data_IF_819476416157
#
_entry.id   IF_819476416157
#
_cell.length_a   1.000
_cell.length_b   1.000
_cell.length_c   1.000
_cell.angle_alpha   90.00
_cell.angle_beta   90.00
_cell.angle_gamma   90.00
#
_symmetry.space_group_name_H-M   'P 1'
#
loop_
_entity.id
_entity.type
_entity.pdbx_description
1 polymer ?
#
# COMPACT_ATOMS: atom_id res chain seq x y z
N UNK A 1 -20.88 26.33 -16.07
CA UNK A 1 -20.91 25.37 -14.92
C UNK A 1 -21.95 24.76 -14.81
N UNK A 2 -21.63 23.62 -14.90
CA UNK A 2 -22.48 22.44 -14.52
C UNK A 2 -23.51 22.08 -13.27
N UNK A 3 -24.16 22.68 -12.88
CA UNK A 3 -25.17 22.60 -11.31
C UNK A 3 -24.72 21.13 -11.14
N UNK A 4 -23.81 20.55 -10.22
CA UNK A 4 -23.54 19.38 -10.08
C UNK A 4 -24.96 19.19 -8.95
N UNK A 5 -26.02 18.31 -10.06
CA UNK A 5 -27.45 18.67 -9.04
C UNK A 5 -27.73 17.60 -8.06
N UNK A 6 -27.05 16.53 -8.35
CA UNK A 6 -27.40 15.11 -7.65
C UNK A 6 -26.01 14.90 -6.58
N UNK A 7 -24.88 15.96 -6.36
CA UNK A 7 -23.73 15.88 -5.37
C UNK A 7 -24.11 15.84 -3.85
N UNK A 8 -25.05 16.69 -3.69
CA UNK A 8 -25.22 16.13 -2.38
C UNK A 8 -26.39 15.39 -1.45
N UNK A 9 -27.59 14.24 -2.75
CA UNK A 9 -28.11 13.50 -2.45
C UNK A 9 -26.99 12.23 -2.76
N UNK A 10 -26.04 12.07 -3.67
CA UNK A 10 -25.07 11.34 -3.90
C UNK A 10 -24.26 11.14 -2.22
N UNK A 11 -23.62 12.07 -1.62
CA UNK A 11 -22.76 12.33 -0.50
C UNK A 11 -24.08 11.55 1.00
N UNK A 12 -25.17 11.93 0.81
CA UNK A 12 -26.34 11.40 2.00
C UNK A 12 -26.45 9.81 1.40
N UNK A 13 -26.70 9.40 0.29
CA UNK A 13 -26.73 8.41 -0.45
C UNK A 13 -25.47 7.12 0.25
N UNK A 14 -24.62 7.52 0.38
CA UNK A 14 -23.19 7.01 0.54
C UNK A 14 -23.14 6.76 2.25
N UNK A 15 -23.88 7.86 2.76
CA UNK A 15 -23.40 8.25 4.54
C UNK A 15 -24.80 7.24 5.27
N UNK A 16 -25.76 6.68 4.30
CA UNK A 16 -26.87 6.37 4.81
C UNK A 16 -26.53 4.38 4.88
N UNK A 17 -25.78 4.20 3.58
CA UNK A 17 -25.38 3.25 3.12
C UNK A 17 -24.39 2.47 4.00
N UNK A 18 -23.18 3.65 4.86
CA UNK A 18 -22.37 3.27 5.33
C UNK A 18 -22.91 2.68 6.66
N UNK A 19 -23.82 3.68 7.32
CA UNK A 19 -24.64 3.47 8.52
C UNK A 19 -24.98 2.22 8.70
N UNK A 20 -25.73 1.44 7.09
CA UNK A 20 -26.45 0.29 7.41
C UNK A 20 -25.31 -0.71 7.58
N UNK A 21 -23.99 -0.81 6.75
CA UNK A 21 -22.97 -1.36 6.68
C UNK A 21 -22.28 -1.78 8.13
N UNK A 22 -22.18 -0.78 8.70
CA UNK A 22 -21.76 -0.54 10.46
C UNK A 22 -22.89 -1.55 11.56
N UNK A 23 -24.40 -1.18 10.86
CA UNK A 23 -24.98 -1.94 12.06
C UNK A 23 -25.54 -3.48 11.34
N UNK A 24 -24.41 -3.87 10.52
CA UNK A 24 -24.63 -5.05 10.11
C UNK A 24 -23.12 -5.71 10.39
N UNK A 25 -22.56 -4.89 10.98
CA UNK A 25 -20.85 -5.54 11.54
C UNK A 25 -19.95 -5.59 9.92
N UNK A 26 -20.38 -4.88 9.26
CA UNK A 26 -19.90 -5.08 7.62
C UNK A 26 -19.34 -3.95 6.80
N UNK A 27 -19.15 -2.73 7.72
CA UNK A 27 -17.96 -1.42 7.48
C UNK A 27 -16.83 -1.85 6.84
N UNK A 28 -16.13 -3.00 6.84
CA UNK A 28 -15.05 -3.39 6.23
C UNK A 28 -15.67 -3.57 4.39
N UNK A 29 -16.41 -4.16 4.52
CA UNK A 29 -17.40 -4.87 3.21
C UNK A 29 -16.97 -3.09 2.42
N UNK A 30 -17.90 -2.44 2.83
CA UNK A 30 -18.78 -0.95 2.55
C UNK A 30 -17.19 -0.04 2.13
N UNK A 31 -16.35 -0.13 2.87
CA UNK A 31 -15.41 0.74 2.49
C UNK A 31 -14.50 0.50 1.24
N UNK A 32 -14.27 -1.33 1.18
CA UNK A 32 -13.63 -1.86 0.19
C UNK A 32 -15.00 -2.17 -1.44
N UNK A 33 -16.00 -2.07 -1.26
CA UNK A 33 -16.72 -2.13 -2.35
C UNK A 33 -17.32 -0.61 -2.68
N UNK A 34 -17.74 -0.09 -2.05
CA UNK A 34 -18.17 1.17 -2.40
C UNK A 34 -17.28 2.47 -2.18
N UNK A 35 -15.53 2.12 -2.44
CA UNK A 35 -14.67 3.75 -2.91
C UNK A 35 -14.59 4.11 -4.19
N UNK A 36 -15.77 5.22 -4.31
CA UNK A 36 -16.19 5.20 -5.63
C UNK A 36 -16.48 6.94 -5.31
N UNK A 37 -16.25 7.81 -6.08
CA UNK A 37 -15.60 9.17 -6.32
C UNK A 37 -16.91 9.79 -6.81
N UNK A 38 -18.07 10.70 -6.45
CA UNK A 38 -18.79 11.25 -7.57
C UNK A 38 -17.88 12.61 -8.49
N UNK A 39 -18.41 12.00 -9.77
CA UNK A 39 -17.81 12.87 -10.81
C UNK A 39 -18.38 14.24 -11.20
N UNK A 40 -19.77 13.82 -12.19
CA UNK A 40 -20.64 14.51 -12.84
C UNK A 40 -22.09 14.25 -13.01
N UNK A 41 -22.87 14.85 -13.00
CA UNK A 41 -24.48 14.31 -13.63
C UNK A 41 -24.51 14.69 -14.36
N UNK A 42 -25.75 14.03 -15.51
CA UNK A 42 -26.42 14.39 -16.37
C UNK A 42 -28.10 14.04 -16.11
N UNK A 43 -29.04 14.26 -17.06
CA UNK A 43 -30.50 13.98 -16.80
C UNK A 43 -31.16 12.79 -16.51
N UNK A 44 -30.61 11.91 -15.45
CA UNK A 44 -31.05 10.51 -15.21
C UNK A 44 -29.16 9.85 -15.35
N UNK A 45 -28.39 10.30 -15.18
CA UNK A 45 -27.13 9.44 -14.93
C UNK A 45 -26.15 10.21 -14.04
N UNK A 46 -26.06 9.15 -13.47
CA UNK A 46 -24.68 10.00 -12.02
C UNK A 46 -23.22 8.96 -12.71
N UNK A 47 -22.22 9.88 -12.78
CA UNK A 47 -21.19 9.32 -13.03
C UNK A 47 -20.02 9.41 -11.85
N UNK A 48 -19.91 8.09 -11.75
CA UNK A 48 -18.63 7.90 -9.87
C UNK A 48 -17.29 7.43 -10.85
N UNK A 49 -16.07 7.73 -10.17
CA UNK A 49 -15.10 7.19 -10.64
C UNK A 49 -14.53 6.10 -9.59
N UNK A 50 -13.14 5.83 -9.93
CA UNK A 50 -12.78 4.86 -9.13
C UNK A 50 -10.99 4.66 -10.01
N UNK A 51 -10.23 4.60 -8.85
CA UNK A 51 -8.81 4.71 -8.95
C UNK A 51 -8.12 3.58 -9.88
N UNK A 52 -8.78 2.50 -10.57
CA UNK A 52 -8.24 1.60 -11.24
C UNK A 52 -9.18 1.08 -11.96
N UNK A 53 -8.85 0.62 -13.33
CA UNK A 53 -9.88 -0.39 -13.78
C UNK A 53 -10.25 -1.78 -12.85
N UNK A 54 -9.45 -2.18 -12.14
CA UNK A 54 -9.26 -3.25 -10.87
C UNK A 54 -10.66 -2.99 -10.10
N UNK A 55 -10.88 -1.80 -9.47
CA UNK A 55 -11.95 -1.53 -8.85
C UNK A 55 -12.54 -0.74 -9.43
N UNK A 56 -13.25 -0.52 -10.69
CA UNK A 56 -14.43 -0.53 -11.80
C UNK A 56 -15.07 -1.96 -11.53
N UNK A 57 -13.74 -3.09 -12.30
CA UNK A 57 -14.51 -4.31 -12.15
C UNK A 57 -15.34 -4.72 -11.03
N UNK A 58 -14.53 -4.70 -10.07
CA UNK A 58 -15.15 -5.25 -8.51
C UNK A 58 -16.44 -4.46 -8.27
N UNK A 59 -16.45 -2.99 -7.93
CA UNK A 59 -17.69 -2.21 -7.84
C UNK A 59 -18.61 -2.72 -8.84
N UNK A 60 -18.13 -3.30 -9.68
CA UNK A 60 -19.33 -3.80 -10.89
C UNK A 60 -19.56 -4.90 -10.46
N UNK A 61 -18.89 -5.94 -10.63
CA UNK A 61 -19.00 -7.14 -10.55
C UNK A 61 -19.53 -7.67 -8.94
N UNK A 62 -19.52 -6.85 -8.01
CA UNK A 62 -20.21 -6.99 -6.27
C UNK A 62 -21.60 -6.49 -6.41
N UNK A 63 -21.95 -5.97 -7.55
CA UNK A 63 -23.40 -5.07 -8.02
C UNK A 63 -23.65 -4.02 -6.68
N UNK A 64 -22.08 -3.91 -6.59
CA UNK A 64 -22.27 -2.02 -5.80
C UNK A 64 -22.88 -0.56 -6.49
N UNK A 65 -22.27 -0.84 -7.75
CA UNK A 65 -23.13 0.41 -8.66
C UNK A 65 -24.74 0.19 -8.39
N UNK A 66 -25.05 -0.93 -8.26
CA UNK A 66 -26.68 -1.06 -8.15
C UNK A 66 -27.16 -0.94 -6.83
N UNK A 67 -26.87 -1.21 -6.09
CA UNK A 67 -26.87 -0.52 -4.28
C UNK A 67 -27.12 0.54 -4.36
N UNK A 68 -26.00 1.44 -5.00
CA UNK A 68 -25.97 2.73 -4.78
C UNK A 68 -26.89 3.48 -5.99
N UNK A 69 -27.27 3.20 -7.12
CA UNK A 69 -28.19 3.16 -7.97
C UNK A 69 -29.44 3.16 -6.98
N UNK A 70 -29.81 1.94 -6.85
CA UNK A 70 -31.29 2.10 -5.85
C UNK A 70 -31.31 2.83 -4.97
N UNK A 71 -30.20 3.30 -3.99
CA UNK A 71 -30.25 4.16 -2.88
C UNK A 71 -30.79 5.37 -3.18
N UNK A 72 -29.91 5.85 -4.39
CA UNK A 72 -30.53 7.47 -4.81
C UNK A 72 -31.72 7.25 -5.32
N UNK A 73 -32.27 5.83 -6.20
CA UNK A 73 -33.72 6.21 -6.56
C UNK A 73 -34.54 6.35 -5.57
N UNK A 74 -34.34 5.95 -4.14
CA UNK A 74 -35.13 5.87 -3.33
C UNK A 74 -35.11 7.82 -2.43
N UNK A 75 -34.05 8.00 -2.57
CA UNK A 75 -33.83 9.35 -2.08
C UNK A 75 -33.90 10.53 -2.95
N UNK A 76 -33.70 10.44 -4.25
CA UNK A 76 -34.22 11.55 -5.59
C UNK A 76 -36.16 10.96 -5.79
N UNK A 77 -36.24 10.05 -5.69
CA UNK A 77 -37.83 9.29 -6.28
C UNK A 77 -37.65 8.99 -7.68
N UNK A 78 -36.59 9.45 -8.20
CA UNK A 78 -36.36 9.18 -9.70
C UNK A 78 -36.18 7.43 -10.42
N UNK A 79 -37.25 6.62 -11.13
CA UNK A 79 -37.03 5.68 -11.53
C UNK A 79 -35.82 5.72 -12.75
N UNK A 80 -36.15 6.60 -13.07
CA UNK A 80 -34.87 5.96 -14.35
C UNK A 80 -33.46 6.38 -14.08
N UNK A 81 -32.85 6.38 -13.09
CA UNK A 81 -31.64 7.43 -12.55
C UNK A 81 -30.87 6.09 -12.63
N UNK A 82 -29.84 6.11 -13.48
CA UNK A 82 -29.01 5.12 -13.34
C UNK A 82 -27.16 5.26 -13.28
N UNK A 83 -26.28 5.04 -12.13
CA UNK A 83 -24.75 5.22 -11.87
C UNK A 83 -24.27 4.45 -12.93
N UNK A 84 -23.46 5.15 -13.43
CA UNK A 84 -21.94 4.33 -14.27
C UNK A 84 -19.92 5.01 -13.71
N UNK A 85 -19.90 4.03 -14.37
CA UNK A 85 -18.60 4.12 -13.10
C UNK A 85 -17.43 4.46 -14.68
N UNK A 86 -16.68 5.19 -14.46
CA UNK A 86 -15.62 5.69 -14.73
C UNK A 86 -14.47 4.96 -14.27
N UNK A 87 -13.08 5.06 -15.25
CA UNK A 87 -11.81 5.05 -13.93
C UNK A 87 -11.22 6.67 -14.68
N UNK A 88 -10.48 7.13 -13.38
CA UNK A 88 -10.16 8.63 -13.06
C UNK A 88 -9.17 9.35 -14.10
N UNK A 89 -8.76 7.72 -14.90
CA UNK A 89 -7.83 8.17 -15.60
C UNK A 89 -8.17 8.61 -17.68
N UNK A 90 -9.67 7.41 -17.67
CA UNK A 90 -10.12 7.82 -18.94
C UNK A 90 -10.60 9.09 -18.99
N UNK A 91 -11.45 9.41 -17.94
CA UNK A 91 -12.32 10.64 -17.99
C UNK A 91 -10.88 11.84 -18.08
N UNK A 92 -10.11 11.51 -18.01
CA UNK A 92 -8.87 13.06 -18.08
C UNK A 92 -8.76 12.76 -19.86
N UNK A 93 -8.43 11.82 -20.47
CA UNK A 93 -8.66 11.63 -21.93
C UNK A 93 -9.79 12.16 -22.80
N UNK A 94 -11.06 11.76 -22.39
CA UNK A 94 -11.83 12.40 -23.04
C UNK A 94 -12.41 13.42 -22.85
N UNK A 95 -12.26 14.45 -22.13
CA UNK A 95 -12.30 15.41 -22.23
C UNK A 95 -11.57 16.38 -22.50
N UNK A 96 -10.21 16.10 -23.39
CA UNK A 96 -8.73 16.54 -23.73
C UNK A 96 -9.19 16.51 -25.62
N UNK A 97 -10.26 15.57 -26.04
CA UNK A 97 -10.50 15.12 -27.14
C UNK A 97 -11.78 15.79 -27.75
N UNK A 98 -12.66 16.11 -26.30
CA UNK A 98 -14.00 16.96 -26.91
C UNK A 98 -13.69 18.78 -27.45
N UNK A 99 -12.42 19.00 -26.09
CA UNK A 99 -12.18 20.52 -26.99
C UNK A 99 -10.99 20.59 -27.64
N UNK A 100 -10.84 20.16 -28.25
CA UNK A 100 -10.02 19.94 -30.05
C UNK A 100 -11.00 20.94 -30.98
N UNK A 101 -12.25 20.67 -30.89
CA UNK A 101 -13.15 20.79 -32.16
C UNK A 101 -13.62 22.25 -32.38
N UNK A 102 -13.25 23.14 -31.77
CA UNK A 102 -13.64 24.39 -32.07
C UNK A 102 -12.88 25.42 -30.79
N UNK A 103 -12.25 26.47 -32.34
CA UNK A 103 -11.55 27.03 -31.75
C UNK A 103 -10.28 27.38 -32.81
N UNK A 104 -10.11 26.97 -33.55
CA UNK A 104 -8.99 27.82 -34.86
C UNK A 104 -9.28 29.32 -34.93
N UNK A 105 -8.37 30.33 -34.46
CA UNK A 105 -8.29 31.75 -34.13
C UNK A 105 -8.27 32.40 -33.33
N UNK A 106 -7.30 33.11 -33.02
CA UNK A 106 -7.51 34.57 -31.83
C UNK A 106 -7.10 34.27 -31.32
N UNK A 107 -6.21 34.70 -30.72
CA UNK A 107 -5.00 34.99 -29.31
C UNK A 107 -4.15 34.34 -29.12
N UNK A 108 -3.01 34.69 -29.81
CA UNK A 108 -1.48 34.85 -29.59
C UNK A 108 -1.49 35.92 -28.51
N UNK A 109 -1.07 35.83 -27.61
CA UNK A 109 -0.74 36.75 -26.23
C UNK A 109 -1.13 36.18 -24.93
N UNK A 110 -0.54 36.01 -23.81
CA UNK A 110 -0.11 36.27 -22.65
C UNK A 110 -1.28 34.87 -22.15
N UNK A 111 -1.02 33.97 -21.02
CA UNK A 111 -0.72 33.54 -20.10
C UNK A 111 0.20 32.20 -20.19
N UNK A 112 1.51 32.35 -19.71
CA UNK A 112 2.24 31.20 -18.40
C UNK A 112 1.42 31.42 -17.62
N UNK A 113 0.73 29.91 -17.40
CA UNK A 113 -0.07 29.94 -15.91
C UNK A 113 0.15 28.13 -16.32
N UNK A 114 1.14 27.85 -14.99
CA UNK A 114 1.80 26.38 -14.73
C UNK A 114 0.33 25.85 -14.61
N UNK A 115 0.60 24.71 -15.47
CA UNK A 115 -0.15 23.12 -15.07
C UNK A 115 0.74 22.83 -14.04
N UNK A 116 0.44 23.22 -13.08
CA UNK A 116 0.70 22.48 -11.75
C UNK A 116 0.36 21.21 -11.86
N UNK A 117 0.85 20.00 -12.53
CA UNK A 117 1.39 18.55 -12.35
C UNK A 117 1.98 18.53 -11.24
N UNK A 118 1.37 19.06 -9.98
CA UNK A 118 2.00 18.51 -8.71
C UNK A 118 2.89 17.46 -8.47
N UNK A 119 4.38 17.86 -8.97
CA UNK A 119 5.99 16.56 -8.55
C UNK A 119 5.33 16.08 -7.54
N UNK A 120 4.98 14.80 -7.44
CA UNK A 120 4.48 13.74 -6.06
C UNK A 120 6.46 14.45 -5.50
N UNK A 121 6.23 15.40 -4.42
CA UNK A 121 7.23 15.25 -3.65
C UNK A 121 7.97 13.75 -3.47
N UNK A 122 9.44 13.39 -4.06
CA UNK A 122 10.23 12.73 -3.85
C UNK A 122 11.17 12.80 -2.45
N UNK A 123 11.05 11.38 -1.44
CA UNK A 123 12.02 11.55 -0.06
C UNK A 123 13.36 10.87 -0.62
N UNK A 124 14.31 11.27 -0.45
CA UNK A 124 15.21 10.65 -0.97
C UNK A 124 15.67 9.13 -0.15
N UNK A 125 15.22 9.07 1.03
CA UNK A 125 15.34 7.64 1.70
C UNK A 125 14.18 6.25 1.28
N UNK A 126 13.44 6.58 0.76
CA UNK A 126 11.88 6.11 0.35
C UNK A 126 11.77 5.84 -0.70
N UNK A 127 11.56 4.83 -1.26
CA UNK A 127 11.42 4.32 -2.34
C UNK A 127 9.82 4.44 -3.05
N UNK A 128 9.62 5.22 -4.17
CA UNK A 128 8.26 5.80 -4.32
C UNK A 128 7.68 4.53 -4.78
N UNK A 129 7.68 4.01 -5.22
CA UNK A 129 6.71 2.71 -5.42
C UNK A 129 5.83 1.72 -4.23
N UNK A 130 6.48 2.38 -3.21
CA UNK A 130 5.73 1.37 -2.03
C UNK A 130 4.92 2.39 -1.00
N UNK A 131 3.81 2.76 -1.81
CA UNK A 131 2.69 3.18 -1.87
C UNK A 131 1.26 2.41 -1.23
N UNK A 132 0.45 3.09 -0.52
CA UNK A 132 -1.39 2.20 -0.13
C UNK A 132 -1.34 2.41 -1.08
N UNK A 133 -1.74 2.63 -2.25
CA UNK A 133 -2.32 2.76 -4.26
C UNK A 133 -1.68 1.20 -4.88
N UNK A 134 -0.41 0.30 -4.63
CA UNK A 134 0.38 -0.34 -5.02
C UNK A 134 0.48 -1.48 -3.95
N UNK A 135 -0.39 -1.10 -2.73
CA UNK A 135 0.10 -2.51 -1.54
C UNK A 135 -1.97 -2.96 -1.67
N UNK A 136 -2.07 -4.38 -2.25
CA UNK A 136 -2.89 -5.22 -2.26
C UNK A 136 -3.14 -5.54 -1.12
N UNK A 137 -4.41 -4.96 -0.18
CA UNK A 137 -4.63 -5.26 0.96
C UNK A 137 -5.67 -7.08 0.77
N UNK A 138 -5.36 -7.99 1.06
CA UNK A 138 -5.79 -9.62 1.43
C UNK A 138 -6.50 -9.24 2.83
N UNK A 139 -7.34 -10.35 3.33
CA UNK A 139 -8.12 -11.05 4.40
C UNK A 139 -6.55 -11.17 5.52
N UNK A 140 -5.80 -11.67 4.89
CA UNK A 140 -4.64 -11.77 5.65
C UNK A 140 -3.23 -10.45 5.84
N UNK A 141 -3.95 -8.93 5.54
CA UNK A 141 -3.27 -8.25 5.72
C UNK A 141 -4.28 -6.85 5.95
N UNK A 142 -5.71 -6.60 5.89
CA UNK A 142 -5.97 -5.71 5.84
C UNK A 142 -6.31 -5.02 7.37
N UNK A 143 -5.45 -5.72 8.73
CA UNK A 143 -6.15 -5.38 9.18
C UNK A 143 -4.32 -4.50 9.86
N UNK A 144 -3.49 -4.75 8.99
CA UNK A 144 -1.90 -4.31 8.85
C UNK A 144 -2.08 -2.75 8.11
N UNK A 145 -2.77 -3.22 6.80
CA UNK A 145 -3.20 -2.01 5.57
C UNK A 145 -3.68 -0.72 6.51
N UNK A 146 -5.23 -1.29 7.34
CA UNK A 146 -5.70 0.23 8.05
C UNK A 146 -5.26 0.95 9.15
N UNK A 147 -4.18 0.03 9.80
CA UNK A 147 -3.29 0.63 11.04
C UNK A 147 -2.84 1.30 10.62
N UNK A 148 -1.83 0.74 9.38
CA UNK A 148 -0.64 1.53 8.73
C UNK A 148 -1.17 2.92 8.09
N UNK A 149 -2.26 3.13 7.65
CA UNK A 149 -3.06 3.91 7.10
C UNK A 149 -3.17 4.86 7.99
N UNK A 150 -4.08 4.32 9.06
CA UNK A 150 -4.42 5.60 10.15
C UNK A 150 -2.94 6.16 10.55
N UNK A 151 -2.20 5.36 10.90
CA UNK A 151 -1.28 5.87 11.47
C UNK A 151 -0.35 6.87 10.69
N UNK A 152 -0.54 6.76 9.35
CA UNK A 152 -0.40 7.58 8.07
C UNK A 152 -1.16 8.89 8.21
N UNK A 153 -2.10 8.78 8.45
CA UNK A 153 -3.05 10.28 8.55
C UNK A 153 -2.93 11.03 9.89
N UNK A 154 -2.52 10.11 10.79
CA UNK A 154 -2.57 10.44 12.26
C UNK A 154 -0.86 10.53 12.97
N UNK A 155 0.14 11.05 12.94
CA UNK A 155 1.37 10.52 12.74
C UNK A 155 1.39 11.03 14.71
N UNK A 156 1.97 10.08 15.54
CA UNK A 156 2.29 9.89 16.86
C UNK A 156 1.44 9.67 17.35
N UNK A 157 -0.24 10.16 17.29
CA UNK A 157 -1.33 10.37 17.72
C UNK A 157 -1.66 8.99 18.18
N UNK A 158 -1.99 8.33 17.64
CA UNK A 158 -2.56 6.49 17.96
C UNK A 158 -1.74 5.53 17.19
N UNK A 159 -1.77 4.70 17.93
CA UNK A 159 -0.87 3.39 17.31
C UNK A 159 0.92 3.62 17.91
N UNK A 160 1.15 3.97 18.50
CA UNK A 160 2.73 4.19 18.67
C UNK A 160 3.52 3.79 19.74
N UNK A 161 4.66 3.08 19.32
CA UNK A 161 5.40 2.69 18.58
C UNK A 161 3.88 1.30 17.43
N UNK A 162 4.12 1.24 16.42
CA UNK A 162 3.80 0.01 15.52
C UNK A 162 4.42 -0.82 14.57
N UNK A 163 4.10 -2.47 15.39
CA UNK A 163 5.04 -3.21 15.08
C UNK A 163 4.65 -4.00 13.63
N UNK A 164 4.82 -4.06 12.80
CA UNK A 164 4.59 -5.00 11.97
C UNK A 164 5.69 -6.49 11.58
N UNK A 165 4.95 -7.47 12.03
CA UNK A 165 5.94 -8.71 11.84
C UNK A 165 4.99 -9.95 11.23
N UNK A 166 5.95 -10.83 11.28
CA UNK A 166 5.43 -11.73 10.16
C UNK A 166 6.72 -12.41 9.09
N UNK A 167 6.45 -13.54 8.30
CA UNK A 167 7.14 -13.97 7.33
C UNK A 167 8.70 -13.28 6.52
N UNK A 168 9.40 -13.60 5.85
CA UNK A 168 10.00 -12.70 4.39
C UNK A 168 9.11 -12.49 3.27
N UNK A 169 8.96 -11.54 2.71
CA UNK A 169 8.40 -11.14 1.84
C UNK A 169 6.63 -10.60 1.90
N UNK A 170 6.67 -10.88 2.93
CA UNK A 170 5.08 -10.05 2.91
C UNK A 170 4.47 -8.80 3.40
N UNK A 171 5.18 -8.30 2.95
CA UNK A 171 5.29 -6.43 2.58
C UNK A 171 5.27 -5.93 3.69
N UNK A 172 5.74 -6.56 4.55
CA UNK A 172 5.92 -5.04 5.70
C UNK A 172 6.99 -4.16 5.63
N UNK A 173 8.34 -4.06 4.94
CA UNK A 173 8.71 -2.89 4.20
C UNK A 173 8.07 -1.98 3.68
N UNK A 174 7.25 -2.55 2.29
CA UNK A 174 6.32 -2.21 2.15
C UNK A 174 5.03 -0.99 2.75
N UNK A 175 4.74 -1.69 3.38
CA UNK A 175 3.43 -1.01 4.11
C UNK A 175 4.11 -0.20 5.24
N UNK A 176 4.97 -0.20 5.67
CA UNK A 176 6.07 0.89 6.66
C UNK A 176 6.56 1.87 6.05
N UNK A 177 7.52 1.48 4.21
CA UNK A 177 7.39 2.95 3.36
C UNK A 177 6.56 3.61 3.37
N UNK A 178 4.97 3.03 3.09
CA UNK A 178 3.76 3.52 2.60
C UNK A 178 3.62 4.31 3.52
N UNK A 179 3.13 4.32 4.72
CA UNK A 179 3.28 5.45 6.25
C UNK A 179 4.11 6.34 5.49
N UNK A 180 5.59 6.24 5.14
CA UNK A 180 6.35 7.56 4.91
C UNK A 180 6.32 7.99 4.16
N UNK A 181 5.96 7.94 2.74
CA UNK A 181 5.78 7.92 1.43
C UNK A 181 4.46 8.93 1.31
N UNK A 182 2.79 8.35 2.11
CA UNK A 182 1.99 9.28 2.63
C UNK A 182 1.87 10.31 3.16
N UNK A 183 2.56 10.36 4.78
CA UNK A 183 3.09 11.34 4.84
C UNK A 183 3.60 12.72 4.59
N UNK A 184 4.39 12.01 4.07
CA UNK A 184 5.78 13.23 2.86
C UNK A 184 4.95 13.94 1.73
N UNK A 185 4.38 13.22 1.16
CA UNK A 185 3.13 13.87 0.04
C UNK A 185 2.67 14.39 0.60
N UNK A 186 1.19 13.92 1.60
CA UNK A 186 0.26 14.91 1.81
C UNK A 186 0.05 15.54 3.21
N UNK A 187 1.06 16.31 3.56
CA UNK A 187 1.32 17.44 4.48
C UNK A 187 2.33 18.15 4.11
N UNK A 188 1.92 19.44 4.63
CA UNK A 188 2.72 20.90 4.41
C UNK A 188 3.75 20.93 5.14
N UNK A 189 3.97 20.37 5.98
CA UNK A 189 4.69 20.62 7.52
C UNK A 189 6.05 19.67 6.92
N UNK A 190 7.16 20.15 7.30
CA UNK A 190 8.07 19.36 6.97
C UNK A 190 9.12 18.35 7.85
N UNK A 191 8.08 17.16 8.24
CA UNK A 191 8.76 16.23 8.71
C UNK A 191 9.93 15.81 8.36
N UNK A 192 10.87 15.62 9.90
CA UNK A 192 12.26 14.40 9.13
C UNK A 192 11.79 13.19 9.36
N UNK A 193 12.07 12.73 8.21
CA UNK A 193 11.83 11.54 8.04
C UNK A 193 12.93 10.24 8.04
N UNK A 194 13.02 9.20 8.72
CA UNK A 194 14.62 8.19 8.62
C UNK A 194 13.77 7.36 8.40
N UNK A 195 13.95 6.58 7.32
CA UNK A 195 14.11 5.16 7.24
C UNK A 195 15.61 4.45 7.30
N UNK A 196 15.26 3.24 7.65
CA UNK A 196 16.84 2.46 8.02
C UNK A 196 16.35 1.33 8.23
N UNK A 197 17.68 0.43 7.92
CA UNK A 197 17.30 -1.00 8.63
C UNK A 197 18.55 -1.10 10.00
N UNK A 198 17.56 -2.08 10.84
CA UNK A 198 18.50 -2.48 12.15
C UNK A 198 20.00 -2.54 12.19
N UNK A 199 20.06 -3.22 10.66
CA UNK A 199 21.62 -3.75 10.26
C UNK A 199 22.82 -2.10 10.45
N UNK A 200 21.74 -1.35 9.03
CA UNK A 200 22.43 0.00 8.77
C UNK A 200 22.67 1.11 10.18
N UNK A 201 21.61 1.17 10.97
CA UNK A 201 21.61 1.70 11.80
C UNK A 201 22.94 1.24 13.14
N UNK A 202 23.09 -0.04 13.17
CA UNK A 202 24.06 -0.96 13.85
C UNK A 202 25.24 -0.07 13.57
N UNK A 203 25.92 -0.60 12.49
CA UNK A 203 26.76 -0.15 11.70
C UNK A 203 27.30 1.06 11.65
N UNK A 204 26.42 2.07 11.49
CA UNK A 204 26.25 3.97 11.45
C UNK A 204 27.19 4.24 13.15
N UNK A 205 26.04 3.65 14.09
CA UNK A 205 26.21 3.31 15.73
C UNK A 205 27.82 2.82 16.43
N UNK A 206 28.35 1.72 15.21
CA UNK A 206 29.39 1.36 16.14
C UNK A 206 30.69 2.31 14.76
N UNK A 207 30.00 3.17 13.37
CA UNK A 207 31.31 4.22 12.76
C UNK A 207 31.59 5.21 13.86
N UNK A 208 29.94 5.36 13.94
CA UNK A 208 30.15 6.64 15.49
C UNK A 208 31.07 6.98 16.72
N UNK A 209 31.14 5.51 17.33
CA UNK A 209 32.11 5.36 18.26
C UNK A 209 33.45 5.24 17.81
N UNK A 210 33.69 4.59 16.77
CA UNK A 210 35.34 4.28 16.07
C UNK A 210 35.73 5.87 15.89
N UNK A 211 34.81 7.16 15.44
CA UNK A 211 35.02 8.16 15.24
C UNK A 211 34.90 9.19 16.56
N UNK A 212 33.97 8.74 17.60
CA UNK A 212 33.78 9.80 18.72
C UNK A 212 33.07 10.79 17.93
N UNK A 213 32.06 10.20 17.29
CA UNK A 213 30.96 11.28 16.87
C UNK A 213 29.54 10.76 17.42
N UNK A 214 29.56 10.12 18.32
CA UNK A 214 28.61 9.62 19.23
C UNK A 214 27.06 10.76 19.33
N UNK A 215 27.93 12.15 19.42
CA UNK A 215 26.42 13.06 19.47
C UNK A 215 25.84 13.26 18.09
N UNK A 216 26.60 13.36 17.28
CA UNK A 216 26.13 13.53 15.78
C UNK A 216 25.15 12.62 15.60
N UNK A 217 25.10 11.07 15.79
CA UNK A 217 24.65 10.39 15.60
C UNK A 217 23.31 9.99 16.78
N UNK A 218 23.15 10.87 17.91
CA UNK A 218 22.10 10.94 18.67
C UNK A 218 20.98 12.06 18.65
N UNK A 219 21.83 13.02 17.44
CA UNK A 219 20.99 14.15 17.37
C UNK A 219 20.35 14.25 16.23
N UNK A 220 20.92 12.94 14.64
CA UNK A 220 20.33 12.49 14.03
C UNK A 220 19.32 11.87 14.20
N UNK A 221 19.49 10.70 15.26
CA UNK A 221 18.13 9.56 15.16
C UNK A 221 17.02 10.03 16.38
N UNK A 222 17.69 10.80 17.78
CA UNK A 222 16.59 11.35 18.58
C UNK A 222 16.10 12.81 18.16
N UNK A 223 16.09 13.49 17.19
CA UNK A 223 15.37 14.52 16.52
C UNK A 223 14.36 14.26 15.54
N UNK A 224 14.25 13.07 15.15
CA UNK A 224 13.51 13.03 13.71
C UNK A 224 11.61 12.74 14.86
N UNK A 225 10.79 12.94 13.28
CA UNK A 225 9.55 13.12 13.69
C UNK A 225 8.89 12.20 13.34
N UNK A 226 9.44 11.48 12.49
CA UNK A 226 9.61 9.55 11.92
C UNK A 226 10.32 8.84 11.92
N UNK A 227 10.04 7.75 12.67
CA UNK A 227 11.41 6.86 12.56
C UNK A 227 10.95 5.70 11.91
N UNK A 228 11.91 4.95 10.80
CA UNK A 228 11.00 3.76 10.11
C UNK A 228 12.30 2.93 10.30
N UNK A 229 12.04 1.78 11.56
CA UNK A 229 13.04 0.76 11.73
C UNK A 229 12.81 -0.47 11.34
N UNK A 230 13.53 -0.78 9.70
CA UNK A 230 13.35 -1.84 9.01
C UNK A 230 14.30 -3.18 10.07
N UNK A 231 13.44 -4.25 9.82
CA UNK A 231 14.34 -5.96 10.35
C UNK A 231 15.05 -5.69 11.71
N UNK A 232 14.07 -5.21 12.93
CA UNK A 232 14.66 -5.49 14.27
C UNK A 232 15.18 -6.39 14.59
N UNK A 233 15.20 -7.83 14.03
CA UNK A 233 15.23 -9.01 14.29
C UNK A 233 17.37 -9.04 14.41
N UNK A 234 17.73 -8.07 13.25
CA UNK A 234 18.85 -7.81 13.23
C UNK A 234 19.86 -7.46 14.75
N UNK A 235 18.95 -7.14 15.33
CA UNK A 235 19.49 -6.56 16.89
C UNK A 235 19.83 -7.24 17.87
N UNK A 236 19.43 -8.61 17.48
CA UNK A 236 19.64 -9.90 18.57
C UNK A 236 21.28 -9.89 18.56
N UNK A 237 21.48 -10.38 20.08
CA UNK A 237 23.11 -10.29 20.36
C UNK A 237 23.97 -8.95 20.03
N UNK A 238 23.44 -7.70 19.93
CA UNK A 238 23.83 -6.34 20.06
C UNK A 238 23.61 -5.68 21.08
N UNK A 239 24.15 -5.62 22.11
CA UNK A 239 23.54 -5.30 23.46
C UNK A 239 24.00 -3.55 23.31
N UNK A 240 24.90 -3.19 23.09
CA UNK A 240 25.11 -1.79 22.76
C UNK A 240 24.31 -1.10 21.88
N UNK A 241 23.90 -1.26 20.84
CA UNK A 241 23.13 -1.23 19.79
C UNK A 241 21.50 -0.79 20.65
N UNK A 242 21.51 -1.94 21.47
CA UNK A 242 19.90 -2.62 21.60
C UNK A 242 19.85 -1.40 22.73
N UNK A 243 20.95 -1.29 23.93
CA UNK A 243 20.90 0.26 24.22
C UNK A 243 20.68 1.47 23.70
N UNK A 244 21.45 2.17 23.07
CA UNK A 244 21.43 3.02 22.14
C UNK A 244 20.00 3.43 21.50
N UNK A 245 19.38 1.98 21.25
CA UNK A 245 18.07 1.87 20.42
C UNK A 245 17.04 2.82 21.29
N UNK A 246 17.02 1.93 22.60
CA UNK A 246 16.53 1.92 23.68
C UNK A 246 16.40 3.94 24.38
N UNK A 247 17.54 4.46 24.49
CA UNK A 247 17.76 5.66 24.53
C UNK A 247 17.22 6.35 23.65
N UNK A 248 17.36 6.44 22.46
CA UNK A 248 16.32 6.96 21.08
C UNK A 248 15.21 6.43 20.81
N UNK A 249 14.31 5.70 21.07
CA UNK A 249 13.32 5.51 21.37
C UNK A 249 12.69 6.38 22.89
N UNK A 250 12.91 6.74 23.52
CA UNK A 250 12.05 7.23 24.74
C UNK A 250 12.38 8.58 23.66
N UNK A 251 13.66 9.35 23.78
CA UNK A 251 13.61 10.53 23.53
C UNK A 251 12.66 10.69 22.25
N UNK A 252 12.29 10.15 21.29
CA UNK A 252 11.09 9.57 20.38
C UNK A 252 9.83 9.95 20.67
N UNK A 253 9.90 8.73 21.80
CA UNK A 253 8.20 8.86 22.11
C UNK A 253 8.22 10.15 23.02
N UNK A 254 8.90 11.20 24.14
CA UNK A 254 8.59 12.08 24.83
C UNK A 254 8.33 13.22 23.80
N UNK A 255 8.99 13.07 22.94
CA UNK A 255 8.64 14.07 21.45
C UNK A 255 7.12 14.14 20.97
N UNK A 256 6.48 12.44 20.87
CA UNK A 256 5.88 12.06 20.47
C UNK A 256 5.72 11.83 18.73
N UNK A 257 6.85 11.44 18.36
CA UNK A 257 7.29 11.13 16.99
C UNK A 257 7.00 9.66 16.75
N UNK A 258 6.39 9.65 15.69
CA UNK A 258 5.96 8.23 15.38
C UNK A 258 7.30 7.21 14.95
N UNK A 259 7.13 5.82 15.64
CA UNK A 259 7.63 4.93 15.39
C UNK A 259 7.00 4.01 14.78
N UNK A 260 7.65 3.16 13.65
CA UNK A 260 7.42 2.26 12.79
C UNK A 260 8.34 1.19 12.99
N UNK A 261 8.55 -0.16 13.31
CA UNK A 261 9.57 -0.79 13.13
C UNK A 261 8.49 -2.61 12.53
N UNK A 262 9.27 -3.00 11.92
CA UNK A 262 9.31 -4.58 11.29
C UNK A 262 9.90 -5.53 12.00
N UNK A 263 9.92 -6.59 12.22
CA UNK A 263 10.34 -7.70 12.46
C UNK A 263 10.18 -9.14 11.63
N UNK A 264 10.49 -10.11 11.79
CA UNK A 264 10.89 -11.21 10.55
C UNK A 264 9.62 -12.45 11.46
N UNK A 265 9.45 -11.89 12.83
CA UNK A 265 8.42 -13.01 13.74
C UNK A 265 8.33 -11.86 15.28
N UNK A 266 7.21 -12.95 16.00
CA UNK A 266 7.01 -11.80 17.04
C UNK A 266 8.04 -11.15 18.07
N UNK A 267 8.12 -9.58 18.60
CA UNK A 267 9.26 -9.67 19.20
C UNK A 267 9.66 -10.49 20.34
N UNK A 268 8.92 -11.20 21.04
CA UNK A 268 8.94 -11.81 22.26
C UNK A 268 9.43 -12.95 21.96
N UNK A 269 9.82 -13.67 20.75
CA UNK A 269 10.48 -15.06 20.18
C UNK A 269 11.93 -14.42 19.89
N UNK A 270 12.60 -13.18 19.83
CA UNK A 270 14.23 -13.00 19.41
C UNK A 270 14.66 -13.24 21.03
N UNK A 271 15.14 -14.20 21.10
CA UNK A 271 16.47 -14.38 21.81
C UNK A 271 17.75 -13.40 22.04
N UNK A 272 17.74 -13.29 23.34
CA UNK A 272 19.01 -12.17 23.53
C UNK A 272 18.74 -10.62 23.24
N UNK A 273 17.73 -10.40 23.23
CA UNK A 273 16.54 -8.73 23.44
C UNK A 273 17.15 -8.26 24.54
N UNK A 274 17.14 -7.49 24.50
CA UNK A 274 17.13 -6.87 26.07
C UNK A 274 15.53 -6.41 26.58
N UNK A 275 15.26 -6.89 27.14
CA UNK A 275 13.79 -7.31 27.85
C UNK A 275 13.05 -5.83 28.12
N UNK A 276 13.65 -4.55 28.52
CA UNK A 276 13.16 -2.97 28.50
C UNK A 276 12.47 -2.61 26.89
N UNK A 277 13.80 -3.04 26.01
CA UNK A 277 13.27 -2.78 24.64
C UNK A 277 12.08 -3.83 23.78
N UNK A 278 11.98 -5.06 24.10
CA UNK A 278 11.19 -5.61 24.45
C UNK A 278 9.42 -5.05 24.52
N UNK A 279 9.66 -4.66 26.12
CA UNK A 279 8.29 -4.22 26.18
C UNK A 279 8.05 -3.06 25.33
N UNK A 280 8.81 -2.64 25.19
CA UNK A 280 8.82 -0.47 24.76
C UNK A 280 8.11 -1.40 23.49
N UNK A 281 8.53 -2.17 22.62
CA UNK A 281 7.94 -2.37 21.61
C UNK A 281 7.05 -2.79 21.61
N UNK A 282 6.41 -4.11 22.40
CA UNK A 282 5.40 -4.40 22.68
C UNK A 282 4.17 -3.50 23.22
N UNK A 283 4.34 -2.66 23.71
CA UNK A 283 3.53 -1.66 24.37
C UNK A 283 2.57 -1.04 23.05
N UNK A 284 3.24 -1.16 22.24
CA UNK A 284 2.25 -0.68 20.68
C UNK A 284 1.20 -1.32 20.17
N UNK A 285 0.95 -0.73 19.01
CA UNK A 285 0.54 -1.90 18.25
C UNK A 285 1.28 -2.98 17.67
N UNK A 286 1.08 -4.28 17.64
CA UNK A 286 1.64 -5.16 16.90
C UNK A 286 0.88 -5.98 16.01
N UNK A 287 1.14 -6.28 15.07
CA UNK A 287 0.07 -6.55 14.25
C UNK A 287 1.01 -7.67 12.89
N UNK A 288 0.41 -8.91 13.28
CA UNK A 288 1.03 -10.19 11.99
C UNK A 288 0.68 -9.80 10.41
N UNK A 289 1.72 -10.06 9.45
CA UNK A 289 1.03 -10.42 8.19
C UNK A 289 1.52 -11.62 8.03
N UNK A 290 0.52 -12.32 7.93
CA UNK A 290 0.37 -13.66 6.96
C UNK A 290 0.52 -14.36 5.49
N UNK A 291 0.63 -14.91 5.18
CA UNK A 291 1.02 -15.26 3.37
C UNK A 291 -0.41 -15.34 2.86
N UNK A 292 -0.05 -14.31 1.81
CA UNK A 292 -2.26 -14.48 1.02
C UNK A 292 -2.37 -15.33 0.57
N UNK A 293 -4.01 -15.24 0.55
CA UNK A 293 -4.90 -16.67 0.34
C UNK A 293 -4.93 -16.53 -1.60
N UNK A 294 -5.43 -17.02 -2.43
CA UNK A 294 -4.84 -17.42 -3.75
C UNK A 294 -5.57 -16.48 -4.39
N UNK A 295 -6.59 -15.62 -3.81
CA UNK A 295 -7.79 -14.62 -4.54
C UNK A 295 -6.99 -13.59 -4.70
N UNK A 296 -5.74 -12.99 -3.24
CA UNK A 296 -5.20 -12.47 -3.01
C UNK A 296 -3.54 -12.37 -4.01
N UNK A 297 -3.23 -13.65 -4.21
CA UNK A 297 -1.89 -13.65 -4.95
C UNK A 297 -2.24 -13.35 -6.35
N UNK A 298 -3.50 -13.47 -7.24
CA UNK A 298 -4.11 -13.59 -8.82
C UNK A 298 -3.82 -11.87 -8.28
N UNK A 299 -4.57 -11.32 -7.28
CA UNK A 299 -5.18 -9.60 -7.38
C UNK A 299 -3.33 -8.64 -7.38
N UNK A 300 -2.39 -9.49 -6.57
CA UNK A 300 -0.96 -8.65 -6.69
C UNK A 300 -0.61 -9.08 -7.84
N UNK A 301 -0.94 -10.38 -8.95
CA UNK A 301 0.11 -10.32 -9.81
C UNK A 301 -0.44 -9.84 -10.75
N UNK A 302 -1.48 -9.33 -11.12
CA UNK A 302 -2.17 -8.77 -12.12
C UNK A 302 -2.12 -6.93 -11.74
N UNK A 303 -1.92 -6.69 -10.31
CA UNK A 303 -1.61 -5.70 -10.13
C UNK A 303 0.01 -4.97 -10.46
N UNK A 304 0.78 -6.13 -10.19
CA UNK A 304 2.17 -5.93 -10.51
C UNK A 304 2.30 -6.23 -12.13
N UNK A 305 1.60 -6.73 -13.13
CA UNK A 305 1.52 -7.06 -14.41
C UNK A 305 0.88 -5.48 -14.86
N UNK A 306 -0.13 -4.95 -14.75
CA UNK A 306 -0.73 -3.33 -14.88
C UNK A 306 0.60 -2.55 -14.61
N UNK A 307 0.88 -2.53 -13.88
CA UNK A 307 2.22 -1.77 -13.09
C UNK A 307 3.82 -2.06 -14.04
N UNK A 308 3.94 -3.02 -14.64
CA UNK A 308 4.68 -2.62 -15.12
C UNK A 308 4.38 -2.62 -17.04
N UNK A 309 2.76 -1.84 -17.37
CA UNK A 309 2.57 -1.77 -18.11
C UNK A 309 2.83 -2.81 -19.54
N UNK A 310 2.45 -3.95 -18.54
CA UNK A 310 2.82 -5.47 -19.95
C UNK A 310 1.19 -6.17 -19.70
N UNK A 311 0.89 -7.53 -20.43
CA UNK A 311 -0.34 -8.15 -20.79
C UNK A 311 0.28 -9.54 -20.27
N UNK A 312 -0.42 -10.07 -19.61
CA UNK A 312 -0.29 -11.56 -19.22
C UNK A 312 -1.46 -12.53 -19.48
N UNK A 313 -0.88 -13.66 -19.89
CA UNK A 313 -2.48 -14.89 -19.99
C UNK A 313 -2.65 -14.92 -18.63
N UNK A 314 -4.12 -14.94 -18.45
CA UNK A 314 -4.65 -15.15 -17.56
C UNK A 314 -4.41 -16.77 -16.28
N UNK A 315 -4.24 -17.17 -17.92
CA UNK A 315 -3.99 -19.04 -17.41
C UNK A 315 -2.66 -19.28 -16.94
N UNK A 316 -1.49 -18.25 -17.12
CA UNK A 316 -0.39 -18.13 -16.20
C UNK A 316 -0.98 -17.53 -15.14
N UNK A 317 -1.33 -16.61 -15.02
CA UNK A 317 -1.62 -15.89 -13.51
C UNK A 317 -2.31 -17.07 -12.42
N UNK A 318 -3.25 -17.55 -13.10
CA UNK A 318 -3.83 -18.73 -12.33
C UNK A 318 -2.41 -19.76 -12.11
N UNK A 319 -2.14 -20.11 -12.95
CA UNK A 319 -1.28 -21.03 -12.85
C UNK A 319 0.28 -20.83 -11.67
N UNK A 320 0.38 -19.20 -11.74
CA UNK A 320 1.44 -18.74 -10.57
C UNK A 320 0.71 -18.71 -9.57
N UNK A 321 -0.49 -18.11 -9.56
CA UNK A 321 -1.16 -18.39 -8.01
C UNK A 321 -1.54 -19.35 -6.98
N UNK A 322 -1.69 -20.31 -8.01
CA UNK A 322 -1.74 -21.50 -7.66
C UNK A 322 -0.82 -22.31 -6.64
N UNK A 323 0.41 -22.33 -7.62
CA UNK A 323 1.47 -23.06 -6.95
C UNK A 323 2.67 -22.13 -6.37
N UNK A 324 2.91 -20.53 -6.04
CA UNK A 324 3.46 -20.03 -5.68
C UNK A 324 2.57 -19.44 -4.31
N UNK A 325 3.31 -20.05 -3.44
CA UNK A 325 2.04 -19.77 -1.98
C UNK A 325 2.65 -18.90 -0.98
N UNK A 326 4.01 -18.94 -0.85
CA UNK A 326 4.81 -18.66 0.26
C UNK A 326 4.61 -17.19 0.65
N UNK A 327 4.56 -16.28 -0.34
CA UNK A 327 5.41 -14.87 -0.05
C UNK A 327 4.94 -14.05 -1.16
N UNK A 328 5.16 -12.67 -1.31
CA UNK A 328 4.85 -11.96 -2.79
C UNK A 328 6.11 -11.84 -3.02
N UNK A 329 7.55 -12.15 -2.55
CA UNK A 329 8.74 -11.78 -3.12
C UNK A 329 8.61 -12.76 -4.43
N UNK A 330 8.67 -13.85 -3.70
CA UNK A 330 8.31 -15.05 -5.23
C UNK A 330 7.39 -14.94 -5.76
N UNK A 331 6.12 -14.33 -6.02
CA UNK A 331 5.53 -13.85 -6.93
C UNK A 331 5.69 -12.98 -8.05
N UNK A 332 6.44 -11.97 -7.34
CA UNK A 332 7.18 -11.05 -8.12
C UNK A 332 8.65 -11.96 -9.02
N UNK A 333 9.01 -12.65 -8.47
CA UNK A 333 10.29 -13.21 -9.25
C UNK A 333 9.67 -14.42 -9.86
N UNK A 334 8.78 -14.56 -9.76
CA UNK A 334 7.87 -15.33 -10.91
C UNK A 334 7.53 -14.69 -12.12
N UNK A 335 6.94 -13.53 -12.12
CA UNK A 335 7.11 -12.47 -12.81
C UNK A 335 8.13 -11.59 -13.58
N UNK A 336 9.14 -11.96 -12.85
CA UNK A 336 10.33 -11.20 -13.42
C UNK A 336 11.06 -12.24 -14.23
N UNK A 337 10.91 -13.84 -14.38
CA UNK A 337 11.20 -14.93 -14.99
C UNK A 337 10.59 -14.98 -16.18
N UNK A 338 9.10 -14.80 -16.10
CA UNK A 338 8.38 -14.85 -17.28
C UNK A 338 8.61 -13.58 -18.13
N UNK A 339 8.73 -12.46 -17.89
CA UNK A 339 8.97 -11.82 -18.28
C UNK A 339 10.21 -11.20 -19.02
N UNK A 340 11.17 -11.71 -18.48
CA UNK A 340 12.67 -11.80 -18.63
C UNK A 340 12.87 -13.13 -20.48
N UNK A 341 12.08 -14.03 -19.39
CA UNK A 341 12.09 -14.41 -20.86
C UNK A 341 11.20 -13.90 -22.56
N UNK A 342 10.19 -13.30 -22.29
CA UNK A 342 10.00 -12.73 -23.13
C UNK A 342 10.82 -11.60 -23.61
N UNK A 343 11.42 -10.70 -22.73
CA UNK A 343 12.38 -9.87 -23.47
C UNK A 343 13.56 -10.43 -24.03
N UNK A 344 13.95 -11.77 -23.37
CA UNK A 344 15.03 -12.00 -23.92
C UNK A 344 15.49 -12.78 -25.14
N UNK A 345 14.38 -13.33 -25.26
CA UNK A 345 14.15 -14.90 -26.65
C UNK A 345 13.11 -13.78 -27.56
N UNK A 346 12.18 -13.16 -27.31
CA UNK A 346 11.26 -12.20 -28.40
C UNK A 346 10.26 -13.04 -28.90
N UNK A 347 9.96 -14.02 -27.71
CA UNK A 347 8.48 -15.02 -27.84
C UNK A 347 7.73 -14.86 -26.64
N UNK A 348 6.31 -14.41 -26.73
CA UNK A 348 5.58 -14.51 -25.93
C UNK A 348 5.73 -15.95 -25.14
N UNK A 349 5.48 -16.00 -23.85
CA UNK A 349 5.59 -16.82 -22.68
C UNK A 349 4.08 -17.78 -22.91
N UNK A 350 4.24 -18.73 -22.71
CA UNK A 350 2.65 -19.89 -22.83
C UNK A 350 3.16 -20.78 -21.60
N UNK A 351 2.01 -21.31 -21.32
CA UNK A 351 2.20 -22.33 -20.08
C UNK A 351 2.90 -23.25 -19.91
N UNK A 352 3.46 -23.97 -20.90
CA UNK A 352 4.25 -24.70 -20.92
C UNK A 352 5.70 -24.15 -20.49
N UNK A 353 5.97 -23.17 -21.17
CA UNK A 353 7.55 -22.67 -20.92
C UNK A 353 7.30 -21.96 -19.69
N UNK A 354 6.20 -21.28 -19.16
CA UNK A 354 6.19 -21.37 -17.40
C UNK A 354 6.52 -21.94 -16.73
N UNK A 355 5.68 -23.21 -17.25
CA UNK A 355 5.97 -24.35 -15.99
C UNK A 355 7.61 -24.74 -15.76
N UNK A 356 8.02 -24.93 -17.00
CA UNK A 356 9.41 -24.94 -16.99
C UNK A 356 10.53 -23.64 -16.43
N UNK A 357 9.87 -22.71 -16.86
CA UNK A 357 11.07 -21.47 -16.21
C UNK A 357 10.54 -21.22 -14.67
N UNK A 358 9.64 -21.76 -14.15
CA UNK A 358 9.44 -21.71 -12.71
C UNK A 358 9.36 -22.78 -11.59
N UNK A 359 10.33 -24.02 -12.56
CA UNK A 359 10.57 -25.51 -11.39
C UNK A 359 11.24 -25.26 -10.24
N UNK A 360 12.43 -24.14 -10.57
CA UNK A 360 13.13 -24.25 -9.72
C UNK A 360 12.43 -23.27 -8.56
N UNK A 361 11.98 -22.68 -8.83
CA UNK A 361 10.87 -21.62 -7.21
C UNK A 361 10.09 -22.83 -6.79
N UNK A 362 9.25 -23.39 -7.65
CA UNK A 362 8.95 -24.58 -7.06
C UNK A 362 8.94 -25.75 -6.09
N UNK A 363 10.26 -26.09 -6.65
CA UNK A 363 11.33 -27.58 -5.94
C UNK A 363 11.67 -26.47 -4.29
N UNK A 364 12.33 -25.59 -4.81
CA UNK A 364 12.32 -24.89 -3.33
C UNK A 364 11.27 -24.87 -2.39
N UNK A 365 9.66 -24.11 -2.79
CA UNK A 365 8.27 -23.95 -2.03
C UNK A 365 8.29 -25.47 -1.76
N UNK A 366 8.16 -26.35 -2.56
CA UNK A 366 7.92 -27.63 -1.52
C UNK A 366 9.04 -28.27 -0.64
N UNK A 367 10.08 -27.92 -0.48
CA UNK A 367 11.19 -27.94 0.24
C UNK A 367 10.53 -27.62 1.78
N UNK A 368 10.85 -25.97 1.39
CA UNK A 368 10.60 -25.30 3.10
C UNK A 368 9.27 -25.40 2.95
N UNK A 369 8.03 -26.22 2.47
CA UNK A 369 6.78 -26.73 3.24
C UNK A 369 6.93 -28.25 4.01
N UNK A 370 7.83 -29.31 2.89
CA UNK A 370 8.13 -29.97 4.24
C UNK A 370 9.26 -30.04 5.54
N UNK A 371 10.02 -28.49 5.44
CA UNK A 371 10.67 -28.33 6.45
C UNK A 371 9.66 -28.22 7.38
N UNK A 372 8.83 -27.43 7.51
CA UNK A 372 8.14 -26.93 7.89
C UNK A 372 7.16 -28.18 8.77
N UNK A 373 6.68 -29.12 7.93
CA UNK A 373 5.89 -29.89 8.31
C UNK A 373 6.61 -31.15 9.11
N UNK A 374 7.53 -31.12 8.93
CA UNK A 374 8.80 -31.56 9.75
C UNK A 374 9.22 -31.30 11.14
N UNK A 375 9.27 -29.92 11.41
CA UNK A 375 9.09 -29.29 12.78
C UNK A 375 10.80 -28.57 12.73
N UNK A 376 11.37 -28.52 11.74
CA UNK A 376 12.94 -28.61 11.77
C UNK A 376 13.01 -27.23 11.33
#
# INVERSE_FOLDING_TARGET
MSEKMYEEAFKYAMEELHKKYIAEDKESDFIFNFNVNYVEDSINVITVSVASPFMKNQVTNKGSLKVIENKMKEITGLQNLKVECIVKEEYSKTNEDENKKETTEVFKKEISTESNITKKKKHSLLQEQFTFETFIPGDNSKFAYNAALTVAKNPGKQYNPILLYGGSGLGKTHLMQAIGNYIYQNTDEKFKICYISAESFTNEFLDSLKTKKTNEFKNKYRNLDILLLDDIHFLQNKEQTQEELFYTFNALNDKKAQMVFTCDRPIREIKNMAARLVSRLANGLCIDLQPPNYETRVAILQKKVELMGKTLDPEIIDYIAKNVETNVRELETALKKVFGYEELCGDKTNLETTKMLLKDILDLTNMEALEIFLGR
#
